data_IF_349703222125
#
_entry.id   IF_349703222125
#
_cell.length_a   1.000
_cell.length_b   1.000
_cell.length_c   1.000
_cell.angle_alpha   90.00
_cell.angle_beta   90.00
_cell.angle_gamma   90.00
#
_symmetry.space_group_name_H-M   'P 1'
#
loop_
_entity.id
_entity.type
_entity.pdbx_description
1 polymer ?
#
# COMPACT_ATOMS: atom_id res chain seq x y z
N UNK A 1 -10.80 31.00 58.97
CA UNK A 1 -9.52 29.88 58.61
C UNK A 1 -10.09 28.64 57.97
N UNK A 2 -10.64 27.66 58.40
CA UNK A 2 -11.09 26.35 57.79
C UNK A 2 -12.09 26.54 56.98
N UNK A 3 -13.08 27.57 56.42
CA UNK A 3 -13.68 27.73 55.46
C UNK A 3 -12.54 27.70 53.89
N UNK A 4 -11.77 28.31 54.10
CA UNK A 4 -10.75 28.39 52.93
C UNK A 4 -10.04 27.19 52.44
N UNK A 5 -9.64 26.22 53.33
CA UNK A 5 -9.46 24.56 53.42
C UNK A 5 -10.18 24.08 52.91
N UNK A 6 -11.54 23.98 53.27
CA UNK A 6 -12.77 23.16 52.64
C UNK A 6 -12.81 23.72 51.03
N UNK A 7 -12.93 25.08 50.54
CA UNK A 7 -13.19 25.70 48.98
C UNK A 7 -12.08 25.16 48.31
N UNK A 8 -10.87 25.33 49.20
CA UNK A 8 -9.61 24.54 47.79
C UNK A 8 -10.01 22.95 47.58
N UNK A 9 -10.25 22.37 48.65
CA UNK A 9 -10.62 20.75 48.53
C UNK A 9 -11.24 20.50 47.79
N UNK A 10 -12.96 21.42 47.73
CA UNK A 10 -13.36 21.17 46.72
C UNK A 10 -12.69 21.38 45.00
N UNK A 11 -12.42 22.75 45.21
CA UNK A 11 -12.00 22.59 43.92
C UNK A 11 -10.44 22.12 43.43
N UNK A 12 -9.81 21.30 44.32
CA UNK A 12 -8.96 20.07 43.97
C UNK A 12 -9.99 19.35 43.27
N UNK A 13 -10.98 18.85 43.97
CA UNK A 13 -11.51 17.51 44.03
C UNK A 13 -12.32 17.52 43.01
N UNK A 14 -13.05 18.99 42.08
CA UNK A 14 -13.44 18.72 41.03
C UNK A 14 -12.27 18.50 40.09
N UNK A 15 -11.36 19.78 40.19
CA UNK A 15 -9.50 19.31 38.97
C UNK A 15 -9.87 17.98 39.16
N UNK A 16 -9.74 17.31 39.93
CA UNK A 16 -9.71 15.55 39.90
C UNK A 16 -10.69 14.83 39.17
N UNK A 17 -11.65 14.94 39.05
CA UNK A 17 -13.02 14.95 38.63
C UNK A 17 -12.85 15.21 37.05
N UNK A 18 -12.84 16.39 36.92
CA UNK A 18 -12.41 16.71 35.60
C UNK A 18 -11.60 16.40 34.77
N UNK A 19 -10.22 15.93 35.31
CA UNK A 19 -9.01 15.06 34.91
C UNK A 19 -9.74 13.71 34.46
N UNK A 20 -10.27 12.74 35.39
CA UNK A 20 -10.55 11.56 35.17
C UNK A 20 -11.63 11.67 34.39
N UNK A 21 -12.69 12.33 34.41
CA UNK A 21 -14.19 12.14 33.61
C UNK A 21 -14.41 13.32 32.21
N UNK A 22 -13.34 14.65 32.03
CA UNK A 22 -13.41 15.32 31.41
C UNK A 22 -13.24 14.91 29.70
N UNK A 23 -13.54 15.79 28.71
CA UNK A 23 -13.36 15.65 27.43
C UNK A 23 -11.65 15.22 26.83
N UNK A 24 -11.20 15.03 27.61
CA UNK A 24 -9.27 14.76 27.55
C UNK A 24 -9.00 13.66 28.17
N UNK A 25 -10.06 12.94 28.95
CA UNK A 25 -9.36 11.71 29.86
C UNK A 25 -8.95 10.37 28.82
N UNK A 26 -7.81 9.71 29.95
CA UNK A 26 -7.04 9.07 29.84
C UNK A 26 -7.40 7.78 28.52
N UNK A 27 -9.04 8.16 28.21
CA UNK A 27 -9.66 6.61 28.50
C UNK A 27 -9.88 6.69 26.84
N UNK A 28 -10.07 8.02 26.27
CA UNK A 28 -10.61 8.89 25.17
C UNK A 28 -8.93 8.11 23.96
N UNK A 29 -8.21 8.82 24.99
CA UNK A 29 -6.70 8.56 24.28
C UNK A 29 -6.17 6.99 24.31
N UNK A 30 -6.71 5.80 24.90
CA UNK A 30 -6.47 4.90 24.70
C UNK A 30 -7.45 4.26 23.76
N UNK A 31 -8.70 4.61 23.56
CA UNK A 31 -9.68 4.25 22.54
C UNK A 31 -9.02 4.81 21.18
N UNK A 32 -8.66 5.88 20.76
CA UNK A 32 -8.58 6.40 19.71
C UNK A 32 -7.08 5.94 19.35
N UNK A 33 -6.35 5.45 20.29
CA UNK A 33 -5.16 4.51 19.77
C UNK A 33 -5.07 2.92 19.69
N UNK A 34 -6.23 2.68 20.21
CA UNK A 34 -6.65 1.29 20.28
C UNK A 34 -6.91 0.80 18.40
N UNK A 35 -7.85 1.85 18.30
CA UNK A 35 -8.88 2.17 17.09
C UNK A 35 -7.42 2.55 15.76
N UNK A 36 -6.54 3.14 15.96
CA UNK A 36 -5.49 3.64 14.92
C UNK A 36 -4.31 2.40 15.04
N UNK A 37 -4.19 1.59 15.71
CA UNK A 37 -3.56 0.26 15.96
C UNK A 37 -3.96 -0.95 15.30
N UNK A 38 -5.40 -0.84 15.61
CA UNK A 38 -6.42 -2.01 14.40
C UNK A 38 -6.47 -1.58 13.08
N UNK A 39 -6.51 -0.54 12.19
CA UNK A 39 -6.15 -0.02 10.80
C UNK A 39 -4.78 -0.16 10.58
N UNK A 40 -3.51 -0.11 11.32
CA UNK A 40 -2.48 -0.62 10.95
C UNK A 40 -1.88 -1.77 10.65
N UNK A 41 -2.49 -2.82 11.84
CA UNK A 41 -2.70 -4.33 11.38
C UNK A 41 -2.96 -4.53 10.33
N UNK A 42 -4.47 -3.89 9.92
CA UNK A 42 -5.02 -4.26 8.69
C UNK A 42 -4.47 -4.02 7.51
N UNK A 43 -3.85 -2.55 7.22
CA UNK A 43 -3.08 -1.87 6.19
C UNK A 43 -1.59 -2.96 5.89
N UNK A 44 -1.45 -3.39 6.91
CA UNK A 44 0.23 -4.05 6.80
C UNK A 44 -0.79 -5.49 5.68
N UNK A 45 -1.16 -6.14 6.37
CA UNK A 45 -1.91 -7.49 5.80
C UNK A 45 -2.08 -7.13 4.38
N UNK A 46 -2.69 -6.01 4.21
CA UNK A 46 -3.20 -5.90 3.06
C UNK A 46 -1.88 -5.21 1.92
N UNK A 47 -1.22 -4.80 2.44
CA UNK A 47 0.31 -4.51 1.56
C UNK A 47 0.61 -5.54 1.41
N UNK A 48 1.04 -6.65 2.40
CA UNK A 48 1.92 -7.56 2.34
C UNK A 48 0.77 -8.41 0.87
N UNK A 49 -0.28 -8.57 1.21
CA UNK A 49 -1.01 -9.82 0.00
C UNK A 49 -0.87 -8.96 -1.35
N UNK A 50 -0.94 -7.36 -1.10
CA UNK A 50 -0.91 -6.69 -2.65
C UNK A 50 0.52 -6.72 -3.47
N UNK A 51 1.39 -6.53 -2.53
CA UNK A 51 3.25 -7.05 -2.66
C UNK A 51 3.08 -8.23 -3.24
N UNK A 52 2.95 -9.28 -2.80
CA UNK A 52 2.47 -11.13 -3.30
C UNK A 52 1.83 -11.19 -4.71
N UNK A 53 0.90 -10.71 -4.75
CA UNK A 53 0.34 -10.95 -5.27
C UNK A 53 0.68 -9.89 -6.76
N UNK A 54 1.43 -8.51 -6.93
CA UNK A 54 2.09 -7.84 -8.14
C UNK A 54 3.15 -8.62 -8.41
N UNK A 55 3.99 -9.30 -7.61
CA UNK A 55 5.10 -10.34 -7.64
C UNK A 55 4.49 -11.35 -8.57
N UNK A 56 3.49 -12.00 -8.07
CA UNK A 56 3.22 -13.17 -9.22
C UNK A 56 2.43 -12.63 -10.52
N UNK A 57 1.46 -11.33 -10.63
CA UNK A 57 1.58 -10.52 -11.62
C UNK A 57 2.41 -10.44 -12.38
N UNK A 58 3.77 -10.26 -12.76
CA UNK A 58 5.14 -9.35 -12.85
C UNK A 58 5.52 -11.03 -13.41
N UNK A 59 5.56 -12.00 -12.56
CA UNK A 59 6.52 -13.14 -13.09
C UNK A 59 5.03 -14.01 -14.07
N UNK A 60 4.19 -13.74 -13.79
CA UNK A 60 3.06 -14.57 -14.63
C UNK A 60 3.18 -13.35 -16.44
N UNK A 61 3.61 -12.52 -16.56
CA UNK A 61 3.69 -10.98 -17.63
C UNK A 61 4.53 -11.53 -18.07
N UNK A 62 6.20 -11.69 -17.34
CA UNK A 62 7.21 -12.18 -17.74
C UNK A 62 7.46 -13.13 -18.33
N UNK A 63 7.13 -14.29 -18.21
CA UNK A 63 6.94 -15.27 -18.23
C UNK A 63 5.91 -15.59 -19.44
N UNK A 64 4.77 -14.70 -19.84
CA UNK A 64 4.47 -14.90 -21.12
C UNK A 64 4.74 -13.71 -22.00
N UNK A 65 5.42 -12.71 -22.20
CA UNK A 65 5.91 -11.97 -22.61
C UNK A 65 7.57 -12.81 -23.35
N UNK A 66 8.25 -13.34 -22.62
CA UNK A 66 9.44 -14.01 -23.08
C UNK A 66 9.13 -15.72 -23.91
N UNK A 67 7.74 -16.10 -23.98
CA UNK A 67 7.64 -17.60 -24.33
C UNK A 67 6.92 -16.58 -26.32
N UNK A 68 6.58 -15.44 -25.78
CA UNK A 68 5.59 -14.72 -27.03
C UNK A 68 6.96 -14.15 -27.94
N UNK A 69 7.98 -13.68 -27.23
CA UNK A 69 9.23 -13.50 -27.81
C UNK A 69 9.64 -14.48 -28.33
N UNK A 70 9.74 -15.18 -27.67
CA UNK A 70 10.44 -16.93 -28.14
C UNK A 70 9.59 -16.91 -29.82
N UNK A 71 8.34 -17.42 -29.41
CA UNK A 71 7.57 -17.98 -30.28
C UNK A 71 7.60 -17.21 -31.99
N UNK A 72 7.70 -15.69 -31.41
CA UNK A 72 7.59 -14.54 -33.03
C UNK A 72 9.62 -14.65 -33.61
N UNK A 73 10.37 -14.91 -32.38
CA UNK A 73 11.83 -14.66 -33.12
C UNK A 73 12.10 -15.72 -33.65
N UNK A 74 12.53 -16.69 -32.73
CA UNK A 74 12.81 -17.73 -33.31
C UNK A 74 12.06 -18.89 -34.10
N UNK A 75 10.58 -18.75 -33.99
CA UNK A 75 9.43 -19.98 -34.57
C UNK A 75 8.94 -19.16 -35.48
N UNK A 76 8.72 -17.60 -35.81
CA UNK A 76 8.23 -17.32 -36.57
C UNK A 76 7.07 -17.35 -37.10
N UNK A 77 6.28 -17.65 -35.48
CA UNK A 77 4.98 -17.75 -35.52
C UNK A 77 3.76 -16.37 -35.26
N UNK A 78 3.12 -15.81 -36.14
CA UNK A 78 1.98 -14.94 -36.32
C UNK A 78 0.77 -15.21 -35.91
N UNK A 79 0.17 -14.54 -34.99
CA UNK A 79 -1.27 -14.77 -35.19
C UNK A 79 -2.19 -14.71 -36.30
N UNK A 80 -3.16 -15.33 -36.42
CA UNK A 80 -4.13 -15.24 -37.32
C UNK A 80 -4.71 -13.71 -37.33
N UNK A 81 -4.30 -13.48 -38.48
CA UNK A 81 -5.02 -11.57 -39.07
C UNK A 81 -4.00 -10.51 -38.94
N UNK A 82 -2.51 -11.25 -38.28
CA UNK A 82 -1.65 -10.13 -38.34
C UNK A 82 -0.45 -10.37 -39.43
N UNK A 83 0.08 -8.87 -40.05
CA UNK A 83 0.77 -8.74 -41.05
C UNK A 83 1.73 -8.62 -40.48
N UNK A 84 2.93 -9.52 -40.58
CA UNK A 84 4.27 -9.09 -40.14
C UNK A 84 5.14 -8.45 -41.08
N UNK A 85 5.41 -7.65 -40.84
CA UNK A 85 6.95 -6.93 -41.50
C UNK A 85 8.13 -6.94 -41.06
N UNK A 86 8.71 -8.00 -42.17
CA UNK A 86 10.55 -8.14 -41.80
C UNK A 86 10.97 -6.71 -42.51
N UNK A 87 11.86 -6.07 -42.14
CA UNK A 87 12.25 -5.12 -42.76
C UNK A 87 13.96 -5.99 -42.56
N UNK A 88 14.09 -6.01 -44.13
CA UNK A 88 15.67 -6.34 -44.35
C UNK A 88 16.60 -5.40 -44.61
N UNK A 89 17.61 -5.52 -44.07
CA UNK A 89 18.52 -4.52 -44.43
C UNK A 89 18.87 -3.90 -46.47
N UNK A 90 18.88 -3.13 -46.83
CA UNK A 90 18.67 -2.86 -48.33
C UNK A 90 20.05 -3.54 -48.79
N UNK A 91 20.58 -4.60 -49.10
CA UNK A 91 21.65 -4.53 -50.02
C UNK A 91 22.04 -3.56 -50.41
N UNK A 92 23.60 -2.65 -49.81
CA UNK A 92 24.49 -1.90 -50.16
C UNK A 92 24.89 -2.17 -51.65
N UNK A 93 24.04 -2.18 -52.75
CA UNK A 93 24.84 -2.18 -54.19
C UNK A 93 25.97 -1.09 -54.10
N UNK A 94 27.30 -1.92 -53.88
CA UNK A 94 28.30 -1.13 -54.06
C UNK A 94 28.80 -1.36 -55.32
N UNK A 95 28.62 0.04 -55.89
CA UNK A 95 28.71 0.42 -57.55
C UNK A 95 30.19 0.90 -57.68
N UNK A 96 30.99 -0.24 -58.27
CA UNK A 96 32.57 -0.45 -58.50
C UNK A 96 32.52 1.01 -59.29
#
# INVERSE_FOLDING_TARGET
MRLFQIGLLCLFLFLQYKLWFGHNSVRDYTRLQIAVKKHQKINDKLIKRNKLLTADIKDLKTGLEGVEERARNELGLIKPGETFFRLLPKKQLTKN
#
